data_IF_231448729934
#
_entry.id   IF_231448729934
#
_cell.length_a   1.000
_cell.length_b   1.000
_cell.length_c   1.000
_cell.angle_alpha   90.00
_cell.angle_beta   90.00
_cell.angle_gamma   90.00
#
_symmetry.space_group_name_H-M   'P 1'
#
loop_
_entity.id
_entity.type
_entity.pdbx_description
1 polymer ?
#
# COMPACT_ATOMS: atom_id res chain seq x y z
N UNK A 1 42.47 -44.93 -7.76
CA UNK A 1 41.60 -43.83 -8.56
C UNK A 1 40.24 -44.85 -8.16
N UNK A 2 39.17 -44.36 -7.63
CA UNK A 2 38.74 -42.53 -8.94
C UNK A 2 37.47 -42.56 -6.93
N UNK A 3 37.65 -41.37 -7.41
CA UNK A 3 36.42 -40.36 -6.73
C UNK A 3 35.51 -40.00 -7.13
N UNK A 4 34.57 -40.25 -6.85
CA UNK A 4 33.17 -40.13 -7.57
C UNK A 4 32.49 -38.92 -6.67
N UNK A 5 32.81 -37.29 -6.99
CA UNK A 5 31.91 -36.68 -6.22
C UNK A 5 30.57 -36.38 -6.45
N UNK A 6 30.02 -36.72 -5.52
CA UNK A 6 28.60 -36.40 -5.39
C UNK A 6 28.40 -34.82 -5.63
N UNK A 7 27.82 -34.39 -6.33
CA UNK A 7 27.23 -33.06 -6.06
C UNK A 7 26.03 -32.87 -5.13
N UNK A 8 26.29 -32.32 -3.86
CA UNK A 8 25.52 -32.12 -3.18
C UNK A 8 24.74 -30.82 -3.48
N UNK A 9 23.61 -30.96 -4.51
CA UNK A 9 22.88 -29.70 -4.83
C UNK A 9 21.83 -29.41 -3.79
N UNK A 10 22.25 -28.35 -3.08
CA UNK A 10 22.01 -27.07 -1.95
C UNK A 10 20.32 -26.57 -2.68
N UNK A 11 19.68 -27.30 -2.51
CA UNK A 11 18.25 -26.89 -2.82
C UNK A 11 17.98 -25.38 -1.92
N UNK A 12 18.35 -24.12 -2.09
CA UNK A 12 17.90 -23.30 -1.15
C UNK A 12 16.34 -22.98 -1.45
N UNK A 13 16.38 -23.57 -0.18
CA UNK A 13 14.45 -23.35 -0.56
C UNK A 13 14.39 -21.13 0.03
N UNK A 14 13.88 -20.69 -1.19
CA UNK A 14 13.63 -19.38 -1.33
C UNK A 14 11.77 -19.68 -0.38
N UNK A 15 12.12 -19.21 0.81
CA UNK A 15 11.11 -18.72 1.67
C UNK A 15 10.49 -17.57 1.24
N UNK A 16 9.66 -17.22 0.52
CA UNK A 16 9.24 -16.26 0.09
C UNK A 16 8.32 -15.89 1.53
N UNK A 17 8.26 -14.36 1.98
CA UNK A 17 7.73 -14.37 2.93
C UNK A 17 6.18 -13.76 2.06
N UNK A 18 5.17 -14.56 2.11
CA UNK A 18 3.96 -14.34 1.84
C UNK A 18 3.80 -12.72 2.03
N UNK A 19 3.53 -11.69 0.94
CA UNK A 19 3.14 -10.66 1.14
C UNK A 19 1.76 -10.70 1.32
N UNK A 20 1.10 -10.71 2.51
CA UNK A 20 -0.29 -11.11 2.65
C UNK A 20 -0.96 -9.47 2.07
N UNK A 21 -1.58 -9.04 1.18
CA UNK A 21 -2.41 -8.08 0.76
C UNK A 21 -3.49 -7.87 1.64
N UNK A 22 -3.78 -7.42 2.25
CA UNK A 22 -4.96 -7.27 3.14
C UNK A 22 -6.13 -7.06 2.99
N UNK A 23 -6.95 -7.59 2.08
CA UNK A 23 -8.28 -7.19 1.84
C UNK A 23 -9.27 -7.97 2.51
N UNK A 24 -9.89 -7.09 3.60
CA UNK A 24 -11.00 -7.48 4.11
C UNK A 24 -12.32 -7.50 3.72
N UNK A 25 -12.72 -7.67 2.30
CA UNK A 25 -13.68 -6.86 1.77
C UNK A 25 -14.73 -6.17 1.89
N UNK A 26 -13.97 -4.98 3.17
CA UNK A 26 -14.81 -4.02 3.33
C UNK A 26 -16.06 -3.00 2.51
N UNK A 27 -15.48 -3.13 1.43
CA UNK A 27 -16.13 -2.79 0.03
C UNK A 27 -16.76 -3.78 -1.00
N UNK A 28 -16.36 -4.64 -1.25
CA UNK A 28 -17.01 -5.83 -2.12
C UNK A 28 -18.40 -6.20 -2.43
N UNK A 29 -19.24 -5.47 -1.26
CA UNK A 29 -20.48 -4.98 -1.75
C UNK A 29 -20.81 -3.79 -1.73
N UNK A 30 -20.01 -3.18 -1.76
CA UNK A 30 -20.52 -1.43 -1.42
C UNK A 30 -20.54 -0.94 -3.06
N UNK A 31 -21.84 0.23 -3.11
CA UNK A 31 -22.04 1.07 -4.56
C UNK A 31 -20.48 1.44 -4.69
N UNK A 32 -20.06 1.74 -3.92
CA UNK A 32 -18.33 2.37 -4.37
C UNK A 32 -17.47 1.52 -4.98
N UNK A 33 -17.84 0.35 -5.04
CA UNK A 33 -16.51 -0.79 -5.44
C UNK A 33 -16.03 -0.48 -6.30
N UNK A 34 -16.72 -0.08 -7.62
CA UNK A 34 -16.13 0.28 -8.71
C UNK A 34 -15.15 1.55 -8.66
N UNK A 35 -16.18 2.11 -8.25
CA UNK A 35 -15.13 3.83 -8.22
C UNK A 35 -13.79 3.55 -7.51
N UNK A 36 -13.35 2.54 -6.88
CA UNK A 36 -12.35 2.01 -5.75
C UNK A 36 -11.24 1.37 -7.16
N UNK A 37 -11.66 0.43 -7.47
CA UNK A 37 -11.33 -0.25 -8.50
C UNK A 37 -10.91 0.59 -9.80
N UNK A 38 -11.17 1.79 -10.00
CA UNK A 38 -10.85 2.77 -10.72
C UNK A 38 -9.60 3.76 -10.34
N UNK A 39 -9.33 3.36 -9.12
CA UNK A 39 -7.90 4.38 -8.35
C UNK A 39 -7.01 3.37 -9.37
N UNK A 40 -6.05 4.70 -9.55
CA UNK A 40 -4.74 5.14 -9.64
C UNK A 40 -3.44 5.91 -9.13
N UNK A 41 -2.89 5.73 -8.75
CA UNK A 41 -1.71 6.85 -8.24
C UNK A 41 -1.64 7.67 -9.71
N UNK A 42 -0.71 8.83 -9.36
CA UNK A 42 -0.41 9.98 -10.68
C UNK A 42 0.80 8.62 -11.29
N UNK A 43 1.18 8.42 -10.71
CA UNK A 43 2.64 7.09 -11.46
C UNK A 43 1.81 6.03 -12.24
N UNK A 44 0.54 5.76 -12.24
CA UNK A 44 -0.57 4.81 -12.98
C UNK A 44 -0.82 3.48 -12.60
N UNK A 45 0.04 3.27 -11.17
CA UNK A 45 -0.34 1.83 -10.57
C UNK A 45 -1.65 1.87 -9.84
N UNK A 46 -2.49 0.50 -10.00
CA UNK A 46 -3.44 0.47 -9.43
C UNK A 46 -3.94 0.50 -8.03
N UNK A 47 -4.88 0.98 -7.37
CA UNK A 47 -4.48 1.36 -5.92
C UNK A 47 -4.95 0.32 -4.68
N UNK A 48 -6.62 -0.49 -5.66
CA UNK A 48 -7.01 -1.43 -4.77
C UNK A 48 -6.85 -2.77 -5.55
N UNK A 49 -6.11 -3.12 -6.72
CA UNK A 49 -5.97 -4.38 -7.02
C UNK A 49 -5.89 -5.93 -6.66
N UNK A 50 -4.66 -4.89 -5.23
CA UNK A 50 -4.32 -5.94 -4.22
C UNK A 50 -4.72 -6.39 -2.92
N UNK A 51 -5.31 -4.94 -2.32
CA UNK A 51 -5.45 -4.57 -1.23
C UNK A 51 -6.57 -3.75 -0.95
N UNK A 52 -7.43 -3.45 -0.01
CA UNK A 52 -8.33 -2.40 0.38
C UNK A 52 -8.07 -1.45 1.57
N UNK A 53 -8.20 0.09 0.77
CA UNK A 53 -7.35 1.23 1.29
C UNK A 53 -7.94 1.07 3.08
N UNK A 54 -6.76 1.33 3.66
CA UNK A 54 -7.18 1.92 5.28
C UNK A 54 -7.66 3.53 5.76
N UNK A 55 -8.38 3.33 5.96
CA UNK A 55 -8.95 4.81 6.39
C UNK A 55 -7.90 5.09 7.57
N UNK A 56 -7.67 6.63 7.64
CA UNK A 56 -7.13 7.26 8.66
C UNK A 56 -7.94 7.66 9.36
N UNK A 57 -7.43 7.67 11.07
CA UNK A 57 -8.27 8.97 11.78
C UNK A 57 -7.04 10.06 11.24
N UNK A 58 -7.94 11.23 11.57
CA UNK A 58 -7.59 12.75 11.28
C UNK A 58 -5.95 12.91 12.06
N UNK A 59 -5.60 12.35 13.41
CA UNK A 59 -4.33 12.42 13.84
C UNK A 59 -3.01 11.69 13.12
N UNK A 60 -3.50 10.69 12.25
CA UNK A 60 -2.60 9.96 11.48
C UNK A 60 -2.22 10.58 10.35
N UNK A 61 -2.49 11.79 9.66
CA UNK A 61 -1.87 12.02 8.79
C UNK A 61 -2.20 13.87 8.62
N UNK A 62 -0.85 14.58 8.31
CA UNK A 62 -0.95 16.19 8.20
C UNK A 62 0.01 16.40 6.98
N UNK A 63 -0.04 17.58 6.60
CA UNK A 63 0.71 18.26 5.29
C UNK A 63 1.80 18.84 5.99
N UNK A 64 3.50 18.72 5.68
CA UNK A 64 4.31 19.28 6.01
C UNK A 64 5.13 19.90 5.10
N UNK A 65 5.34 21.15 5.27
CA UNK A 65 6.21 21.54 3.78
C UNK A 65 5.44 21.32 2.50
N UNK A 66 4.19 21.13 2.38
CA UNK A 66 3.68 21.20 0.81
C UNK A 66 3.14 19.27 0.93
N UNK A 67 3.86 18.79 1.40
CA UNK A 67 3.97 17.00 1.30
C UNK A 67 3.03 16.76 2.16
N UNK A 68 2.68 15.71 1.74
CA UNK A 68 1.67 14.85 3.51
C UNK A 68 2.01 13.56 3.73
N UNK A 69 2.24 13.40 5.23
CA UNK A 69 2.74 12.69 5.61
C UNK A 69 1.66 11.33 6.53
N UNK A 70 1.57 10.12 6.75
CA UNK A 70 0.94 9.44 7.28
C UNK A 70 1.69 9.21 8.44
N UNK A 71 0.78 8.61 9.27
CA UNK A 71 1.51 7.75 10.63
C UNK A 71 0.93 6.09 10.04
N UNK A 72 1.94 5.28 10.46
CA UNK A 72 1.72 3.93 10.14
C UNK A 72 2.48 3.22 11.10
N UNK A 73 1.98 2.37 11.97
CA UNK A 73 2.98 1.61 13.10
C UNK A 73 3.64 2.19 14.03
N UNK A 74 3.03 3.56 14.10
CA UNK A 74 3.74 4.50 14.81
C UNK A 74 5.21 5.22 14.37
N UNK A 75 5.37 5.01 13.37
CA UNK A 75 6.20 6.45 12.13
C UNK A 75 5.56 7.22 10.94
N UNK A 76 6.21 7.88 11.42
CA UNK A 76 6.25 8.90 10.08
C UNK A 76 6.34 8.89 9.05
N UNK A 77 5.53 8.54 7.60
CA UNK A 77 6.06 8.41 6.22
C UNK A 77 5.84 9.72 5.75
N UNK A 78 6.97 10.24 4.70
CA UNK A 78 6.15 10.77 3.31
C UNK A 78 5.22 10.01 2.38
N UNK A 79 4.24 11.04 1.78
CA UNK A 79 3.51 10.38 0.73
C UNK A 79 4.22 11.01 -0.38
N UNK A 80 4.84 10.12 -1.08
CA UNK A 80 5.56 10.41 -2.46
C UNK A 80 4.31 11.01 -3.09
N UNK A 81 4.68 12.51 -4.47
CA UNK A 81 3.52 13.18 -4.88
C UNK A 81 2.85 12.34 -6.14
N UNK A 82 3.68 11.73 -6.68
CA UNK A 82 3.13 10.65 -7.87
C UNK A 82 2.04 9.36 -7.49
N UNK A 83 1.55 9.20 -5.85
CA UNK A 83 1.33 8.46 -5.36
C UNK A 83 -0.13 9.30 -4.93
N UNK A 84 -0.06 10.72 -4.93
CA UNK A 84 -1.32 11.09 -4.04
C UNK A 84 -2.49 10.93 -5.53
N UNK A 85 -3.79 10.40 -4.89
CA UNK A 85 -5.06 10.07 -6.29
C UNK A 85 -5.44 11.74 -6.21
N UNK A 86 -5.53 12.05 -7.38
CA UNK A 86 -6.71 13.57 -7.77
C UNK A 86 -8.10 13.37 -7.77
N UNK A 87 -8.32 12.32 -8.10
CA UNK A 87 -9.89 12.09 -8.14
C UNK A 87 -10.72 12.67 -6.86
N UNK A 88 -11.65 12.93 -7.16
CA UNK A 88 -12.93 13.07 -6.18
C UNK A 88 -12.73 12.17 -5.37
N UNK A 89 -12.16 12.14 -3.63
CA UNK A 89 -12.87 11.64 -2.55
C UNK A 89 -14.40 11.50 -2.23
N UNK A 90 -14.68 10.21 -2.70
CA UNK A 90 -16.43 10.11 -2.49
C UNK A 90 -16.68 9.21 -1.18
N UNK A 91 -15.81 9.24 -0.38
CA UNK A 91 -15.48 8.45 1.28
C UNK A 91 -15.73 9.58 1.82
N UNK A 92 -15.08 10.94 1.71
CA UNK A 92 -15.21 11.75 2.56
C UNK A 92 -13.58 12.02 3.84
N UNK A 93 -13.04 10.66 3.56
CA UNK A 93 -12.20 10.46 4.73
C UNK A 93 -10.83 9.97 3.97
N UNK A 94 -9.58 10.40 4.73
CA UNK A 94 -8.06 10.05 4.49
C UNK A 94 -8.68 8.72 4.16
N UNK A 95 -7.72 7.83 3.13
CA UNK A 95 -7.26 6.62 2.97
C UNK A 95 -5.98 6.73 2.21
N UNK A 96 -4.97 5.45 2.98
CA UNK A 96 -3.94 5.14 2.37
C UNK A 96 -3.69 3.63 1.82
N UNK A 97 -3.24 3.63 1.01
CA UNK A 97 -2.74 2.07 0.51
C UNK A 97 -1.33 1.95 0.90
N UNK A 98 -0.78 1.31 2.12
CA UNK A 98 0.46 0.63 2.72
C UNK A 98 0.66 -0.38 1.56
N UNK A 99 2.29 -0.77 1.47
CA UNK A 99 2.68 -1.78 0.94
C UNK A 99 4.09 -1.89 1.30
N UNK A 100 4.80 -3.28 1.68
CA UNK A 100 5.53 -3.93 2.71
C UNK A 100 6.91 -4.06 1.97
N UNK A 101 8.28 -3.70 1.81
CA UNK A 101 9.25 -4.10 0.62
C UNK A 101 10.31 -4.06 1.52
N UNK A 102 11.23 -5.04 1.79
CA UNK A 102 12.31 -5.45 2.64
C UNK A 102 12.62 -4.64 3.95
N UNK A 103 11.29 -4.72 4.74
CA UNK A 103 10.91 -4.27 6.07
C UNK A 103 10.71 -2.82 6.25
N UNK A 104 10.58 -2.08 5.05
CA UNK A 104 10.63 -0.54 4.75
C UNK A 104 8.61 -0.51 4.49
N UNK A 105 8.08 0.55 5.12
CA UNK A 105 6.29 0.82 4.50
C UNK A 105 6.63 2.03 3.85
N UNK A 106 6.33 1.78 2.59
CA UNK A 106 5.60 2.32 0.95
C UNK A 106 4.32 2.04 1.15
N UNK A 107 4.24 3.71 0.56
CA UNK A 107 3.19 4.34 0.41
C UNK A 107 2.26 4.08 -1.10
N UNK A 108 1.58 3.42 -1.43
CA UNK A 108 1.32 2.65 -3.21
C UNK A 108 -0.21 4.11 -3.28
N UNK A 109 -0.98 4.34 -2.60
CA UNK A 109 -1.83 5.42 -2.95
C UNK A 109 -2.42 6.31 -1.88
N UNK A 110 -2.50 7.25 -2.01
CA UNK A 110 -3.04 8.13 -0.53
C UNK A 110 -3.96 9.04 -1.32
N UNK A 111 -5.21 8.86 -0.83
CA UNK A 111 -6.20 9.88 -0.45
C UNK A 111 -6.48 11.12 0.28
N UNK A 112 -6.16 12.19 -0.01
CA UNK A 112 -6.45 13.11 1.18
C UNK A 112 -8.32 13.44 1.26
N UNK A 113 -8.31 13.30 2.24
CA UNK A 113 -9.63 13.88 2.77
C UNK A 113 -10.02 15.17 3.01
N UNK A 114 -11.06 15.48 3.51
CA UNK A 114 -11.26 16.86 3.92
C UNK A 114 -10.73 17.57 5.00
N UNK A 115 -9.68 18.47 4.69
CA UNK A 115 -9.33 18.92 6.44
C UNK A 115 -10.83 19.68 6.03
N UNK A 116 -11.47 19.54 7.22
CA UNK A 116 -12.84 20.73 7.70
C UNK A 116 -12.62 20.86 9.19
#
# INVERSE_FOLDING_TARGET
>A
MTFRMIPLIAAAAMVGLAAQARDDGRFANSPLKGWFESLHSKGGGPCCADADGTALDDVDWETRGGHYRVRILGDWIEVPDDTVITEPNRVGRTIVWPYYVGGRTLIRCFMPGSMT
#
